data_IF_368209449742
#
_entry.id   IF_368209449742
#
_cell.length_a   1.000
_cell.length_b   1.000
_cell.length_c   1.000
_cell.angle_alpha   90.00
_cell.angle_beta   90.00
_cell.angle_gamma   90.00
#
_symmetry.space_group_name_H-M   'P 1'
#
loop_
_entity.id
_entity.type
_entity.pdbx_description
1 polymer ?
#
# COMPACT_ATOMS: atom_id res chain seq x y z
N UNK A 1 -13.03 12.67 15.04
CA UNK A 1 -12.55 11.65 14.58
C UNK A 1 -12.80 10.50 14.57
N UNK A 2 -13.54 9.69 13.12
CA UNK A 2 -13.59 8.38 13.41
C UNK A 2 -12.40 7.69 13.20
N UNK A 3 -12.54 7.00 14.71
CA UNK A 3 -11.04 6.51 15.07
C UNK A 3 -11.23 4.46 14.12
N UNK A 4 -10.37 4.43 13.71
CA UNK A 4 -10.11 3.08 13.13
C UNK A 4 -9.91 2.06 14.71
N UNK A 5 -10.73 0.78 14.61
CA UNK A 5 -10.88 -0.40 15.72
C UNK A 5 -10.03 -1.10 15.56
N UNK A 6 -9.04 -1.21 16.37
CA UNK A 6 -8.10 -2.36 16.21
C UNK A 6 -8.17 -3.68 16.91
N UNK A 7 -9.26 -3.59 17.38
CA UNK A 7 -9.80 -4.80 17.96
C UNK A 7 -10.56 -4.47 19.59
N UNK A 8 -11.08 -5.21 20.02
CA UNK A 8 -11.80 -5.19 21.31
C UNK A 8 -11.21 -5.45 22.46
N UNK A 9 -11.02 -4.70 23.79
CA UNK A 9 -10.45 -4.87 25.43
C UNK A 9 -11.54 -4.89 26.57
N UNK A 10 -11.71 -6.24 26.50
CA UNK A 10 -13.40 -5.80 27.70
C UNK A 10 -14.68 -5.72 27.55
N UNK A 11 -14.95 -5.90 26.19
CA UNK A 11 -16.00 -5.02 25.27
C UNK A 11 -15.56 -3.29 25.06
N UNK A 12 -14.54 -3.20 25.50
CA UNK A 12 -14.49 -1.52 24.83
C UNK A 12 -13.43 -1.69 23.81
N UNK A 13 -14.23 -0.72 22.64
CA UNK A 13 -12.98 -0.47 21.04
C UNK A 13 -11.72 -0.44 21.58
N UNK A 14 -10.39 -0.88 21.16
CA UNK A 14 -9.16 -0.26 21.17
C UNK A 14 -9.17 0.46 19.93
N UNK A 15 -8.83 1.47 19.60
CA UNK A 15 -8.45 2.64 18.63
C UNK A 15 -7.26 3.12 18.11
N UNK A 16 -6.70 3.65 17.33
CA UNK A 16 -5.26 4.52 17.15
C UNK A 16 -5.85 5.86 17.75
N UNK A 17 -4.97 6.54 18.79
CA UNK A 17 -5.23 7.78 19.33
C UNK A 17 -4.81 8.56 18.15
N UNK A 18 -5.04 10.09 18.19
CA UNK A 18 -5.34 11.17 17.71
C UNK A 18 -3.83 11.50 17.75
N UNK A 19 -3.39 11.32 18.93
CA UNK A 19 -2.12 11.77 19.16
C UNK A 19 -0.81 10.86 18.95
N UNK A 20 -0.95 9.60 18.11
CA UNK A 20 -0.09 8.66 17.46
C UNK A 20 0.59 9.47 16.21
N UNK A 21 1.61 9.34 15.89
CA UNK A 21 2.30 10.45 14.78
C UNK A 21 2.21 10.00 13.58
N UNK A 22 1.14 9.02 13.25
CA UNK A 22 0.58 8.35 11.90
C UNK A 22 -0.68 7.49 12.08
N UNK A 23 -1.78 7.45 11.04
CA UNK A 23 -2.52 6.01 11.88
C UNK A 23 -2.06 4.94 10.89
N UNK A 24 -0.83 4.93 10.29
CA UNK A 24 -0.57 3.31 9.27
C UNK A 24 -0.14 2.34 10.67
N UNK A 25 -0.36 1.45 10.02
CA UNK A 25 0.07 0.13 10.78
C UNK A 25 0.60 -0.92 9.98
N UNK A 26 1.59 -1.24 10.80
CA UNK A 26 2.36 -2.73 10.44
C UNK A 26 1.67 -3.80 10.84
N UNK A 27 1.36 -4.71 10.46
CA UNK A 27 0.68 -5.79 10.90
C UNK A 27 1.81 -7.27 10.56
N UNK A 28 2.36 -7.94 11.46
CA UNK A 28 3.60 -8.96 11.54
C UNK A 28 2.98 -10.16 11.94
N UNK A 29 2.99 -11.67 11.64
CA UNK A 29 3.12 -12.59 11.96
C UNK A 29 3.13 -14.09 10.97
N UNK A 30 3.36 -14.92 11.47
CA UNK A 30 3.62 -16.45 10.84
C UNK A 30 2.11 -16.76 9.47
N UNK A 31 1.90 -17.23 8.92
CA UNK A 31 1.27 -18.00 8.27
C UNK A 31 0.14 -18.32 9.03
N UNK A 32 -0.91 -18.19 8.47
CA UNK A 32 -2.48 -18.88 9.88
C UNK A 32 -3.05 -18.08 10.80
N UNK A 33 -1.70 -17.20 11.72
CA UNK A 33 -2.19 -16.75 12.59
C UNK A 33 -3.38 -15.62 12.87
N UNK A 34 -3.82 -15.38 11.71
CA UNK A 34 -5.33 -14.67 11.74
C UNK A 34 -4.95 -13.01 11.47
N UNK A 35 -3.87 -13.05 10.64
CA UNK A 35 -3.62 -11.45 9.74
C UNK A 35 -4.77 -10.58 9.19
N UNK A 36 -4.98 -11.94 7.92
CA UNK A 36 -5.63 -10.98 6.96
C UNK A 36 -7.31 -10.98 7.51
N UNK A 37 -7.55 -12.16 8.63
CA UNK A 37 -9.10 -11.74 8.98
C UNK A 37 -9.13 -10.92 9.86
N UNK A 38 -7.93 -10.28 10.38
CA UNK A 38 -7.98 -8.91 10.99
C UNK A 38 -8.04 -7.87 10.19
N UNK A 39 -7.18 -8.01 9.16
CA UNK A 39 -7.11 -7.02 8.18
C UNK A 39 -8.70 -6.48 7.48
N UNK A 40 -9.06 -7.86 7.28
CA UNK A 40 -10.68 -7.84 6.74
C UNK A 40 -11.79 -7.03 8.03
N UNK A 41 -11.48 -7.14 9.04
CA UNK A 41 -12.21 -6.38 9.94
C UNK A 41 -11.86 -5.18 10.23
N UNK A 42 -10.69 -4.47 10.09
CA UNK A 42 -10.28 -3.32 9.84
C UNK A 42 -10.75 -2.39 9.14
N UNK A 43 -10.86 -3.13 7.73
CA UNK A 43 -11.69 -2.73 6.22
C UNK A 43 -12.75 -2.47 6.74
N UNK A 44 -13.67 -3.31 7.16
CA UNK A 44 -15.25 -3.04 7.62
C UNK A 44 -15.92 -2.19 8.14
N UNK A 45 -14.54 -1.89 9.53
CA UNK A 45 -14.93 -1.33 10.34
C UNK A 45 -14.28 0.16 9.64
N UNK A 46 -13.62 0.34 8.89
CA UNK A 46 -13.07 1.83 8.35
C UNK A 46 -13.87 2.41 7.43
N UNK A 47 -14.91 1.74 6.57
CA UNK A 47 -16.17 2.29 6.26
C UNK A 47 -16.92 2.84 6.70
N UNK A 48 -17.32 2.62 7.86
CA UNK A 48 -18.32 2.93 9.21
C UNK A 48 -17.61 4.56 9.58
N UNK A 49 -16.18 4.70 9.23
CA UNK A 49 -15.76 5.81 9.53
C UNK A 49 -15.50 6.88 8.21
N UNK A 50 -16.06 6.34 7.28
CA UNK A 50 -16.29 7.25 6.02
C UNK A 50 -14.82 7.60 5.50
N UNK A 51 -13.99 6.16 5.51
CA UNK A 51 -12.68 6.51 5.13
C UNK A 51 -12.69 6.06 3.54
N UNK A 52 -11.67 6.66 3.14
CA UNK A 52 -11.60 5.62 1.47
C UNK A 52 -10.62 4.45 1.47
N UNK A 53 -10.99 3.59 0.84
CA UNK A 53 -10.07 2.35 1.32
C UNK A 53 -9.61 1.55 0.40
N UNK A 54 -9.03 1.75 -0.20
CA UNK A 54 -7.98 1.14 -1.06
C UNK A 54 -6.98 0.12 -0.83
N UNK A 55 -7.84 -1.45 -1.06
CA UNK A 55 -6.97 -2.47 -1.24
C UNK A 55 -5.93 -2.82 -2.55
N UNK A 56 -5.08 -3.17 -2.39
CA UNK A 56 -4.16 -3.71 -3.39
C UNK A 56 -3.82 -5.33 -3.43
N UNK A 57 -4.75 -5.89 -4.02
CA UNK A 57 -4.68 -7.63 -3.66
C UNK A 57 -3.27 -7.72 -5.35
N UNK A 58 -2.79 -8.56 -4.18
CA UNK A 58 -1.38 -9.12 -5.58
C UNK A 58 -1.44 -11.04 -5.27
N UNK A 59 -2.51 -11.44 -4.26
CA UNK A 59 -2.99 -12.66 -3.78
C UNK A 59 -4.07 -13.24 -3.53
N UNK A 60 -4.87 -12.89 -4.03
CA UNK A 60 -6.62 -13.26 -3.98
C UNK A 60 -7.15 -13.24 -2.71
N UNK A 61 -5.85 -12.56 -1.71
CA UNK A 61 -6.61 -12.64 -0.20
C UNK A 61 -7.99 -12.16 0.03
N UNK A 62 -8.46 -11.33 -0.65
CA UNK A 62 -9.68 -10.60 -0.45
C UNK A 62 -10.53 -11.36 -1.53
N UNK A 63 -10.61 -12.89 -2.24
CA UNK A 63 -11.66 -13.53 -3.09
C UNK A 63 -12.88 -13.77 -2.10
N UNK A 64 -14.34 -14.13 -2.10
CA UNK A 64 -15.45 -13.91 -1.67
C UNK A 64 -15.31 -15.31 -0.89
N UNK A 65 -14.20 -16.54 -0.82
CA UNK A 65 -14.30 -17.64 -0.54
C UNK A 65 -13.32 -17.46 0.71
N UNK A 66 -12.00 -16.68 0.43
CA UNK A 66 -11.07 -16.16 1.33
C UNK A 66 -11.59 -15.28 2.32
N UNK A 67 -12.48 -14.12 2.46
CA UNK A 67 -13.16 -13.66 3.30
C UNK A 67 -13.38 -14.26 4.50
N UNK A 68 -12.96 -13.57 5.48
CA UNK A 68 -13.36 -14.03 6.98
C UNK A 68 -14.97 -14.81 7.05
N UNK A 69 -15.55 -16.16 7.49
CA UNK A 69 -16.98 -16.14 7.49
C UNK A 69 -18.30 -15.08 7.92
N UNK A 70 -17.72 -15.17 9.36
CA UNK A 70 -18.62 -14.46 9.99
C UNK A 70 -18.83 -12.86 9.74
N UNK A 71 -18.32 -12.18 8.87
CA UNK A 71 -18.15 -11.02 8.54
C UNK A 71 -18.57 -10.93 6.74
N UNK A 72 -18.49 -12.19 6.05
CA UNK A 72 -18.28 -12.08 4.42
C UNK A 72 -19.22 -11.73 3.76
N UNK A 73 -20.84 -11.50 4.31
CA UNK A 73 -22.07 -11.46 3.82
C UNK A 73 -21.96 -9.52 3.69
N UNK A 74 -21.55 -8.78 5.04
CA UNK A 74 -21.09 -7.55 4.96
C UNK A 74 -19.94 -7.11 4.37
N UNK A 75 -18.91 -7.75 4.16
CA UNK A 75 -18.09 -7.66 3.29
C UNK A 75 -18.61 -7.02 2.11
N UNK A 76 -18.78 -8.40 1.11
CA UNK A 76 -19.27 -8.43 0.06
C UNK A 76 -20.06 -7.25 -0.35
N UNK A 77 -21.22 -6.97 0.46
CA UNK A 77 -22.08 -5.81 0.39
C UNK A 77 -21.76 -4.61 0.35
N UNK A 78 -20.65 -4.60 0.80
CA UNK A 78 -19.52 -3.04 1.35
C UNK A 78 -18.40 -2.99 0.09
N UNK A 79 -17.93 -4.33 -0.83
CA UNK A 79 -16.71 -4.07 -1.67
C UNK A 79 -17.18 -3.80 -3.15
N UNK A 80 -16.29 -3.15 -3.51
CA UNK A 80 -15.68 -3.13 -5.53
C UNK A 80 -14.76 -3.68 -5.79
N UNK A 81 -14.54 -5.01 -6.51
CA UNK A 81 -13.62 -5.13 -6.84
C UNK A 81 -13.53 -4.70 -8.44
N UNK A 82 -12.04 -3.96 -8.36
CA UNK A 82 -11.60 -3.49 -9.80
C UNK A 82 -10.28 -4.36 -10.46
N UNK A 83 -11.22 -5.72 -11.39
CA UNK A 83 -9.62 -6.64 -12.22
C UNK A 83 -9.42 -5.07 -13.01
N UNK A 84 -7.82 -5.31 -12.87
CA UNK A 84 -6.97 -4.33 -13.58
C UNK A 84 -7.02 -4.83 -15.02
N UNK A 85 -6.49 -6.17 -15.30
CA UNK A 85 -6.68 -6.89 -16.51
C UNK A 85 -7.84 -6.44 -17.85
N UNK A 86 -9.39 -6.93 -16.74
CA UNK A 86 -10.47 -6.95 -17.55
C UNK A 86 -10.91 -5.28 -17.46
N UNK A 87 -11.37 -4.59 -16.26
CA UNK A 87 -11.84 -3.61 -16.57
C UNK A 87 -11.01 -2.31 -16.49
N UNK A 88 -9.75 -2.30 -16.18
CA UNK A 88 -8.78 -1.28 -16.49
C UNK A 88 -8.67 -0.45 -15.17
N UNK A 89 -7.21 0.59 -15.48
CA UNK A 89 -7.66 2.07 -14.01
C UNK A 89 -6.98 2.90 -14.88
N UNK A 90 -7.43 4.10 -14.57
CA UNK A 90 -6.97 5.22 -14.95
C UNK A 90 -5.80 6.01 -14.01
N UNK A 91 -4.80 5.95 -14.51
CA UNK A 91 -3.51 5.90 -13.81
C UNK A 91 -3.16 7.36 -13.91
N UNK A 92 -3.53 8.13 -14.82
CA UNK A 92 -3.72 9.58 -15.02
C UNK A 92 -1.73 10.38 -14.92
N UNK A 93 -1.07 9.85 -15.51
CA UNK A 93 0.34 9.48 -15.13
C UNK A 93 0.91 10.98 -15.56
N UNK A 94 0.57 11.34 -16.43
CA UNK A 94 1.03 12.91 -16.82
C UNK A 94 -0.09 14.28 -16.29
N UNK A 95 -1.35 13.70 -16.07
CA UNK A 95 -1.65 14.78 -15.39
C UNK A 95 -1.89 14.84 -13.75
N UNK A 96 -1.59 16.20 -13.49
CA UNK A 96 -1.53 16.42 -11.88
C UNK A 96 -3.16 17.19 -11.58
N UNK A 97 -3.78 17.24 -10.69
CA UNK A 97 -4.64 18.27 -10.51
C UNK A 97 -3.64 19.50 -9.25
N UNK A 98 -2.93 19.05 -8.63
CA UNK A 98 -2.44 19.58 -8.24
C UNK A 98 -1.40 21.02 -8.87
N UNK A 99 -2.16 21.87 -9.07
CA UNK A 99 -1.16 23.18 -9.38
C UNK A 99 -0.99 23.22 -11.23
N UNK A 100 -0.81 24.29 -11.66
CA UNK A 100 -0.77 24.44 -12.97
C UNK A 100 0.57 24.76 -13.06
N UNK A 101 1.36 24.82 -12.09
CA UNK A 101 3.15 24.99 -11.83
C UNK A 101 3.66 24.03 -11.21
N UNK A 102 3.44 22.57 -11.32
CA UNK A 102 4.13 21.86 -11.68
C UNK A 102 4.94 21.83 -12.78
N UNK A 103 6.48 21.81 -12.55
CA UNK A 103 7.39 22.15 -13.69
C UNK A 103 7.35 20.52 -14.29
N UNK A 104 6.92 20.92 -15.62
CA UNK A 104 7.27 19.38 -16.82
C UNK A 104 8.74 18.51 -16.48
N UNK A 105 9.78 18.90 -15.63
CA UNK A 105 10.98 18.21 -15.44
C UNK A 105 10.39 17.33 -14.20
N UNK A 106 9.75 17.75 -12.79
CA UNK A 106 9.22 16.95 -11.73
C UNK A 106 7.90 15.80 -12.35
N UNK A 107 7.09 15.71 -13.10
CA UNK A 107 6.55 15.25 -13.66
C UNK A 107 7.25 13.43 -14.52
N UNK A 108 8.03 14.34 -15.59
CA UNK A 108 9.05 13.48 -16.09
C UNK A 108 10.11 12.13 -15.14
N UNK A 109 10.66 13.72 -14.16
CA UNK A 109 11.56 12.30 -13.24
C UNK A 109 11.06 11.65 -12.35
N UNK A 110 9.93 11.92 -11.91
CA UNK A 110 8.58 11.17 -11.29
C UNK A 110 8.92 9.65 -11.70
N UNK A 111 7.86 9.58 -12.87
CA UNK A 111 7.85 8.56 -13.51
C UNK A 111 8.64 8.11 -14.00
N UNK A 112 9.84 8.59 -14.30
CA UNK A 112 11.07 7.66 -15.06
C UNK A 112 11.53 7.03 -13.67
N UNK A 113 11.62 7.34 -12.43
CA UNK A 113 12.19 7.48 -11.38
C UNK A 113 11.30 5.98 -10.73
N UNK A 114 10.14 6.14 -10.94
CA UNK A 114 8.95 5.04 -10.26
C UNK A 114 8.87 3.68 -11.24
N UNK A 115 9.11 3.94 -13.15
CA UNK A 115 9.30 2.50 -13.41
C UNK A 115 10.98 1.90 -13.61
N UNK A 116 12.25 3.00 -13.28
CA UNK A 116 13.68 2.46 -13.23
C UNK A 116 13.80 1.29 -11.97
N UNK A 117 12.94 2.29 -10.92
CA UNK A 117 13.21 1.50 -9.59
C UNK A 117 12.65 0.40 -9.46
N UNK A 118 11.00 0.35 -10.00
CA UNK A 118 10.63 -0.64 -9.47
C UNK A 118 11.29 -2.19 -10.72
N UNK A 119 11.67 -1.53 -11.63
CA UNK A 119 12.17 -2.39 -12.74
C UNK A 119 13.69 -2.75 -12.69
N UNK A 120 14.53 -2.07 -11.57
CA UNK A 120 15.45 -2.43 -11.84
C UNK A 120 16.80 -1.94 -12.74
N UNK A 121 16.12 -0.96 -12.89
CA UNK A 121 17.52 -0.19 -14.42
C UNK A 121 18.65 0.64 -13.89
N UNK A 122 19.61 -0.44 -14.80
CA UNK A 122 20.95 0.64 -14.38
C UNK A 122 20.95 2.07 -15.29
N UNK A 123 21.83 2.87 -14.52
CA UNK A 123 21.80 4.65 -14.94
C UNK A 123 21.88 4.22 -16.91
N UNK A 124 22.46 3.86 -17.28
CA UNK A 124 21.93 4.02 -19.11
C UNK A 124 20.63 3.70 -19.34
N UNK A 125 19.73 2.75 -18.75
CA UNK A 125 18.79 2.25 -19.52
C UNK A 125 17.15 3.31 -18.67
N UNK A 126 17.76 4.32 -17.57
CA UNK A 126 17.16 4.95 -16.48
C UNK A 126 17.27 6.09 -17.47
N UNK A 127 18.79 6.31 -17.99
CA UNK A 127 18.52 7.76 -18.97
C UNK A 127 17.87 7.70 -20.37
N UNK A 128 17.60 6.33 -20.47
CA UNK A 128 16.76 6.15 -21.97
C UNK A 128 15.94 6.32 -21.70
N UNK A 129 14.82 5.46 -20.50
CA UNK A 129 13.64 5.87 -20.58
C UNK A 129 13.54 7.17 -20.22
N UNK A 130 14.17 8.31 -19.42
CA UNK A 130 13.84 9.76 -19.27
C UNK A 130 13.68 10.10 -20.76
N UNK A 131 14.63 10.25 -21.32
CA UNK A 131 14.31 10.47 -23.02
C UNK A 131 13.01 10.37 -23.32
N UNK A 132 12.62 8.62 -23.13
CA UNK A 132 11.29 8.45 -24.14
C UNK A 132 9.73 9.14 -23.21
N UNK A 133 10.27 9.27 -21.99
CA UNK A 133 9.17 9.76 -21.06
C UNK A 133 8.99 11.22 -20.86
N UNK A 134 9.91 12.10 -21.53
CA UNK A 134 10.05 13.30 -21.87
C UNK A 134 9.51 13.80 -22.86
N UNK A 135 9.90 13.38 -24.35
CA UNK A 135 9.10 13.01 -25.49
C UNK A 135 7.73 12.68 -25.17
N UNK A 136 7.34 11.39 -24.68
CA UNK A 136 5.67 11.22 -24.43
C UNK A 136 4.96 12.51 -23.69
N UNK A 137 5.14 13.33 -23.05
CA UNK A 137 4.83 14.23 -21.94
C UNK A 137 4.96 15.17 -22.60
N UNK A 138 5.76 15.52 -23.85
CA UNK A 138 5.71 16.60 -24.59
C UNK A 138 4.70 16.12 -26.02
N UNK A 139 4.35 15.30 -25.94
CA UNK A 139 3.11 15.24 -27.12
C UNK A 139 2.09 14.75 -26.75
N UNK A 140 1.88 14.41 -25.20
CA UNK A 140 0.69 14.02 -24.63
C UNK A 140 -0.58 14.79 -24.45
N UNK A 141 -1.62 14.41 -25.05
CA UNK A 141 -2.64 14.94 -25.16
C UNK A 141 -3.95 14.33 -23.92
N UNK A 142 -4.78 15.00 -23.61
CA UNK A 142 -5.67 14.34 -22.75
C UNK A 142 -6.38 13.06 -23.58
N UNK A 143 -6.69 12.00 -23.00
CA UNK A 143 -7.49 11.08 -23.72
C UNK A 143 -6.32 9.85 -24.33
N UNK A 144 -5.06 10.39 -24.94
CA UNK A 144 -3.92 9.71 -25.32
C UNK A 144 -3.23 8.90 -23.71
N UNK A 145 -3.31 7.55 -24.03
CA UNK A 145 -2.29 6.68 -23.47
C UNK A 145 -1.26 7.04 -23.19
N UNK A 146 -0.43 6.79 -22.12
CA UNK A 146 0.92 7.55 -22.03
C UNK A 146 1.92 6.78 -21.79
N UNK A 147 1.63 5.63 -21.03
CA UNK A 147 2.28 4.46 -21.17
C UNK A 147 2.54 3.84 -22.81
N UNK A 148 1.43 3.73 -24.04
CA UNK A 148 1.81 3.26 -25.29
C UNK A 148 2.97 5.10 -25.72
N UNK A 149 2.78 5.63 -25.41
CA UNK A 149 3.46 6.97 -26.05
C UNK A 149 5.06 6.74 -25.48
N UNK A 150 5.09 6.21 -23.99
CA UNK A 150 6.35 6.07 -23.44
C UNK A 150 7.18 4.97 -24.27
N UNK A 151 6.45 3.72 -24.76
CA UNK A 151 6.68 2.84 -25.63
C UNK A 151 6.93 2.75 -26.47
N UNK A 152 6.02 3.94 -27.61
CA UNK A 152 6.17 3.98 -29.06
C UNK A 152 7.77 4.64 -29.34
N UNK A 153 8.30 5.66 -28.32
CA UNK A 153 9.25 6.37 -27.81
C UNK A 153 10.62 5.44 -27.77
N UNK A 154 10.63 5.06 -26.95
CA UNK A 154 11.75 3.92 -26.33
C UNK A 154 11.82 3.21 -27.79
N UNK A 155 11.15 2.73 -28.62
CA UNK A 155 11.53 1.83 -30.46
C UNK A 155 12.28 3.10 -30.74
N UNK A 156 11.63 4.29 -31.01
CA UNK A 156 12.10 5.43 -31.88
C UNK A 156 13.56 5.63 -31.27
N UNK A 157 14.26 5.10 -30.35
CA UNK A 157 15.69 5.32 -29.77
C UNK A 157 16.58 4.42 -30.48
N UNK A 158 16.23 3.71 -31.23
CA UNK A 158 16.93 2.57 -32.06
C UNK A 158 17.66 2.04 -31.10
N UNK A 159 18.35 0.46 -31.70
CA UNK A 159 18.16 -0.84 -31.28
C UNK A 159 18.96 -0.64 -28.71
N UNK A 160 19.25 -0.01 -28.90
CA UNK A 160 19.08 0.12 -27.10
C UNK A 160 17.94 0.39 -26.90
N UNK A 161 17.19 1.32 -27.37
CA UNK A 161 15.26 1.14 -26.87
C UNK A 161 14.56 0.46 -27.44
N UNK A 162 14.78 -0.35 -28.32
CA UNK A 162 14.06 -1.38 -28.38
C UNK A 162 14.20 -2.69 -27.65
N UNK A 163 15.74 -2.92 -26.79
CA UNK A 163 16.30 -3.89 -25.89
C UNK A 163 15.65 -3.37 -24.73
N UNK A 164 15.72 -1.90 -24.59
CA UNK A 164 14.80 -1.59 -23.10
C UNK A 164 13.33 -1.41 -23.31
N UNK A 165 12.72 -1.72 -24.67
CA UNK A 165 10.99 -1.38 -24.58
C UNK A 165 10.82 -3.14 -24.52
N UNK A 166 11.94 -4.25 -24.88
CA UNK A 166 11.73 -5.38 -24.60
C UNK A 166 11.84 -5.86 -23.53
N UNK A 167 12.47 -5.11 -22.45
CA UNK A 167 12.83 -5.93 -20.85
C UNK A 167 12.07 -5.43 -19.99
N UNK A 168 10.94 -4.35 -20.53
CA UNK A 168 9.56 -3.60 -20.24
C UNK A 168 8.73 -4.02 -20.67
N UNK A 169 8.45 -4.85 -22.13
CA UNK A 169 7.58 -5.12 -22.45
C UNK A 169 6.03 -5.01 -21.64
N UNK A 170 6.34 -6.34 -20.63
CA UNK A 170 4.75 -6.35 -20.00
C UNK A 170 4.11 -5.22 -19.36
N UNK A 171 4.96 -3.73 -19.16
CA UNK A 171 4.15 -2.84 -18.80
C UNK A 171 3.36 -2.39 -20.29
N UNK A 172 4.12 -2.27 -21.77
CA UNK A 172 3.11 -1.37 -22.65
C UNK A 172 1.86 -2.48 -23.21
N UNK A 173 2.64 -3.84 -22.80
CA UNK A 173 1.49 -4.59 -23.65
C UNK A 173 0.45 -5.09 -22.13
N UNK A 174 -0.07 -4.25 -21.31
CA UNK A 174 -1.25 -3.77 -20.47
C UNK A 174 -1.65 -2.22 -20.62
N UNK A 175 -0.95 -1.64 -21.61
CA UNK A 175 -0.94 0.25 -21.58
C UNK A 175 -2.67 0.23 -21.67
N UNK A 176 -3.59 -0.50 -22.16
CA UNK A 176 -5.36 -0.56 -22.23
C UNK A 176 -5.73 -0.79 -20.83
N UNK A 177 -5.15 -1.60 -20.18
CA UNK A 177 -5.59 -1.52 -18.51
C UNK A 177 -5.36 -0.72 -17.81
N UNK A 178 -3.85 0.22 -18.07
CA UNK A 178 -3.82 1.46 -17.34
C UNK A 178 -3.91 2.47 -17.74
N UNK A 179 -5.05 2.83 -18.69
CA UNK A 179 -5.12 4.16 -19.43
C UNK A 179 -7.01 4.53 -19.47
N UNK A 180 -7.51 3.78 -18.67
CA UNK A 180 -9.07 4.24 -18.14
C UNK A 180 -9.77 2.78 -18.05
N UNK A 181 -11.06 3.19 -17.41
CA UNK A 181 -11.45 2.08 -16.72
C UNK A 181 -12.29 2.55 -15.38
N UNK A 182 -12.47 1.77 -13.98
CA UNK A 182 -12.54 2.65 -12.67
C UNK A 182 -12.48 3.44 -12.18
N UNK A 183 -13.01 3.39 -11.37
CA UNK A 183 -13.03 4.39 -10.33
C UNK A 183 -13.46 4.19 -9.12
N UNK A 184 -12.65 4.81 -8.03
CA UNK A 184 -12.88 4.22 -6.33
C UNK A 184 -13.99 4.83 -5.97
N UNK A 185 -14.56 4.05 -5.02
CA UNK A 185 -16.13 4.38 -4.45
C UNK A 185 -15.82 4.46 -3.42
N UNK A 186 -16.67 5.88 -2.81
CA UNK A 186 -16.57 6.24 -1.62
C UNK A 186 -17.76 5.18 -0.47
N UNK A 187 -16.98 5.02 0.56
CA UNK A 187 -18.02 4.19 1.36
C UNK A 187 -17.68 2.82 0.85
N UNK A 188 -17.56 2.00 0.45
CA UNK A 188 -16.88 1.06 -0.21
C UNK A 188 -15.53 0.52 -0.43
N UNK A 189 -15.23 -0.79 0.00
CA UNK A 189 -13.85 -1.37 0.21
C UNK A 189 -13.69 -1.58 -1.37
N UNK A 190 -12.38 -0.71 -2.07
CA UNK A 190 -12.26 -0.46 -3.45
C UNK A 190 -11.08 -1.72 -3.66
N UNK A 191 -10.83 -2.72 -3.92
CA UNK A 191 -10.02 -4.04 -4.21
C UNK A 191 -9.64 -3.70 -5.63
N UNK A 192 -8.40 -3.54 -5.84
CA UNK A 192 -7.82 -3.30 -7.31
C UNK A 192 -7.17 -4.92 -7.02
N UNK A 193 -7.32 -5.47 -8.13
CA UNK A 193 -6.94 -7.31 -8.35
C UNK A 193 -5.95 -6.65 -9.38
N UNK A 194 -4.47 -7.06 -9.33
CA UNK A 194 -3.66 -7.62 -10.05
C UNK A 194 -2.96 -8.68 -10.57
N UNK A 195 -3.67 -9.51 -9.64
CA UNK A 195 -3.59 -10.77 -9.48
C UNK A 195 -2.93 -11.73 -10.65
N UNK A 196 -4.22 -11.73 -11.74
CA UNK A 196 -2.93 -12.24 -13.14
C UNK A 196 -2.54 -11.70 -14.00
N UNK A 197 -1.61 -10.41 -13.34
CA UNK A 197 -0.07 -10.47 -13.83
C UNK A 197 1.26 -10.86 -13.02
N UNK A 198 2.34 -11.78 -13.88
CA UNK A 198 2.97 -11.50 -13.17
C UNK A 198 3.79 -11.12 -12.29
N UNK A 199 4.64 -11.32 -11.10
CA UNK A 199 5.16 -10.91 -10.05
C UNK A 199 5.91 -9.12 -9.86
N UNK A 200 6.73 -9.33 -11.44
CA UNK A 200 7.32 -8.15 -11.61
C UNK A 200 6.02 -7.06 -12.11
N UNK A 201 5.60 -7.35 -12.84
CA UNK A 201 4.24 -6.40 -13.30
C UNK A 201 3.61 -5.87 -12.33
N UNK A 202 3.31 -6.80 -11.36
CA UNK A 202 2.43 -6.59 -10.29
C UNK A 202 3.32 -5.37 -9.32
N UNK A 203 4.31 -5.77 -9.00
CA UNK A 203 5.12 -3.83 -8.56
C UNK A 203 4.74 -2.82 -9.49
N UNK A 204 4.99 -3.08 -10.58
CA UNK A 204 5.30 -1.70 -11.31
C UNK A 204 4.08 -0.77 -11.34
N UNK A 205 2.93 -1.86 -11.62
CA UNK A 205 1.32 -1.81 -11.87
C UNK A 205 1.11 -1.11 -10.03
N UNK A 206 1.66 -2.14 -9.02
CA UNK A 206 1.24 -0.94 -7.81
C UNK A 206 1.36 0.74 -7.23
N UNK A 207 2.81 -0.08 -7.99
CA UNK A 207 3.82 1.56 -8.08
C UNK A 207 2.85 2.81 -8.80
N UNK A 208 2.32 2.74 -10.02
CA UNK A 208 1.83 3.03 -10.77
C UNK A 208 0.58 3.76 -9.92
N UNK A 209 -0.35 2.66 -9.60
CA UNK A 209 -1.45 3.00 -8.61
C UNK A 209 -1.31 3.92 -7.97
N UNK A 210 -0.37 3.55 -6.80
CA UNK A 210 -0.01 4.60 -5.44
C UNK A 210 0.54 6.10 -6.20
N UNK A 211 1.48 5.78 -6.97
CA UNK A 211 1.50 7.52 -7.49
C UNK A 211 0.43 8.18 -8.25
N UNK A 212 -0.57 7.55 -8.67
CA UNK A 212 -1.96 8.19 -9.01
C UNK A 212 -2.12 8.56 -7.92
N UNK A 213 -2.86 7.76 -7.08
CA UNK A 213 -3.56 7.78 -5.90
C UNK A 213 -2.55 9.38 -5.24
N UNK A 214 -1.65 8.94 -5.19
CA UNK A 214 -1.00 10.59 -4.47
C UNK A 214 -0.72 11.84 -5.22
N UNK A 215 -0.91 11.74 -6.72
CA UNK A 215 -0.92 12.95 -7.54
C UNK A 215 -2.54 13.46 -7.35
N UNK A 216 -3.60 12.63 -7.11
CA UNK A 216 -5.43 12.97 -7.16
C UNK A 216 -5.50 13.00 -6.10
N UNK A 217 -4.46 13.09 -4.78
CA UNK A 217 -5.10 12.74 -3.28
C UNK A 217 -6.17 14.18 -3.05
N UNK A 218 -6.20 15.25 -3.70
CA UNK A 218 -6.63 16.21 -2.84
C UNK A 218 -8.37 16.81 -3.68
N UNK A 219 -8.34 15.55 -5.11
CA UNK A 219 -9.22 15.34 -5.27
C UNK A 219 -10.42 14.44 -5.17
N UNK A 220 -9.28 13.05 -4.38
CA UNK A 220 -9.83 12.01 -3.72
C UNK A 220 -10.50 11.88 -2.61
N UNK A 221 -9.52 13.13 -1.74
CA UNK A 221 -10.35 13.57 -0.42
C UNK A 221 -10.69 14.45 -0.34
N UNK A 222 -11.92 15.04 0.90
CA UNK A 222 -12.56 16.16 0.64
C UNK A 222 -12.71 16.10 1.93
N UNK A 223 -12.40 17.37 2.42
CA UNK A 223 -12.40 17.98 3.84
C UNK A 223 -10.94 17.21 4.83
N UNK A 224 -11.74 16.47 6.23
CA UNK A 224 -11.19 15.89 6.93
C UNK A 224 -11.21 14.04 6.63
N UNK A 225 -11.49 13.81 5.53
CA UNK A 225 -11.45 12.43 5.12
C UNK A 225 -10.04 11.89 4.99
N UNK A 226 -9.60 10.62 5.30
CA UNK A 226 -8.34 9.73 4.96
C UNK A 226 -8.92 8.73 3.97
N UNK A 227 -7.76 8.81 3.48
CA UNK A 227 -7.31 7.17 2.15
C UNK A 227 -6.62 6.00 3.20
N UNK A 228 -6.99 5.09 3.23
CA UNK A 228 -6.35 3.32 4.04
C UNK A 228 -6.28 3.04 2.98
N UNK A 229 -4.89 2.55 2.85
CA UNK A 229 -4.36 2.19 1.82
C UNK A 229 -3.76 0.72 2.01
N UNK A 230 -4.26 -0.25 1.72
CA UNK A 230 -4.15 -1.62 2.33
C UNK A 230 -3.57 -2.80 1.11
N UNK A 231 -2.23 -3.14 2.03
CA UNK A 231 -1.22 -3.91 1.12
C UNK A 231 -1.32 -5.21 2.22
N UNK A 232 -1.92 -6.46 1.38
CA UNK A 232 -1.82 -7.92 2.06
C UNK A 232 -0.33 -8.35 1.26
N UNK A 233 0.68 -8.93 2.46
CA UNK A 233 1.32 -9.60 1.66
C UNK A 233 2.13 -8.26 0.97
N UNK A 234 2.78 -7.42 1.78
CA UNK A 234 3.44 -6.36 1.26
C UNK A 234 4.90 -6.70 0.92
N UNK A 235 5.20 -7.24 1.10
CA UNK A 235 6.56 -7.95 0.47
C UNK A 235 6.72 -8.52 -1.17
N UNK A 236 5.09 -8.55 -1.51
CA UNK A 236 5.05 -9.07 -3.45
C UNK A 236 5.21 -7.95 -3.87
N UNK A 237 5.41 -6.28 -3.12
CA UNK A 237 5.87 -5.07 -3.70
C UNK A 237 6.64 -4.23 -3.50
N UNK A 238 6.98 -3.76 -4.58
CA UNK A 238 8.63 -2.96 -4.09
C UNK A 238 8.53 -1.66 -3.15
N UNK A 239 9.36 -2.29 -2.06
CA UNK A 239 9.92 -1.26 -0.51
C UNK A 239 11.07 -1.30 -0.62
N UNK A 240 11.64 -0.23 -1.55
CA UNK A 240 12.37 0.27 -1.69
C UNK A 240 12.66 2.04 -1.54
N UNK A 241 14.09 2.39 -0.96
CA UNK A 241 13.90 3.79 -0.48
C UNK A 241 12.84 4.84 -1.29
N UNK A 242 13.07 4.74 -2.91
CA UNK A 242 12.07 5.69 -3.77
C UNK A 242 10.47 5.29 -4.00
N UNK A 243 10.28 4.05 -3.27
CA UNK A 243 8.91 3.04 -3.79
C UNK A 243 7.75 4.51 -2.97
N UNK A 244 6.78 4.55 -3.47
CA UNK A 244 5.71 5.72 -3.30
C UNK A 244 5.25 4.58 -1.87
N UNK A 245 5.18 3.70 -1.38
CA UNK A 245 4.77 3.04 -0.11
C UNK A 245 5.85 4.32 1.02
N UNK A 246 7.21 4.10 0.73
CA UNK A 246 7.99 4.92 1.45
C UNK A 246 7.52 6.78 1.24
N UNK A 247 7.09 6.79 0.16
CA UNK A 247 7.21 8.61 0.77
C UNK A 247 5.83 8.74 0.97
N UNK A 248 4.68 7.58 1.36
CA UNK A 248 3.30 7.95 1.99
C UNK A 248 3.51 7.81 3.43
N UNK A 249 4.49 6.98 3.80
CA UNK A 249 4.89 6.42 5.45
C UNK A 249 5.46 7.72 6.12
N UNK A 250 6.34 8.77 4.87
CA UNK A 250 6.87 9.80 5.58
C UNK A 250 6.05 10.87 5.56
N UNK A 251 5.32 11.15 4.47
CA UNK A 251 4.77 12.61 4.03
C UNK A 251 2.97 12.53 4.23
N UNK A 252 2.35 11.20 3.88
CA UNK A 252 1.23 10.62 3.71
C UNK A 252 0.01 11.60 4.68
N UNK A 253 0.28 11.35 5.89
CA UNK A 253 -0.27 11.98 6.84
C UNK A 253 -0.61 13.35 6.83
N UNK A 254 0.43 14.23 6.13
CA UNK A 254 -0.07 15.46 5.48
C UNK A 254 -1.29 16.58 5.22
N UNK A 255 -1.79 14.26 3.78
CA UNK A 255 -2.51 14.55 2.97
C UNK A 255 -3.81 13.79 3.31
N UNK A 256 -4.02 13.27 4.68
CA UNK A 256 -4.84 11.86 5.05
C UNK A 256 -4.46 10.57 4.34
N UNK A 257 -3.28 10.67 3.72
CA UNK A 257 -2.68 9.09 3.47
C UNK A 257 -2.24 8.50 4.58
N UNK A 258 -2.78 7.13 4.51
CA UNK A 258 -2.58 6.13 5.36
C UNK A 258 -1.93 4.65 5.21
N UNK A 259 -1.10 3.97 5.19
CA UNK A 259 -1.31 2.70 4.62
C UNK A 259 -1.12 1.41 6.02
N UNK A 260 -2.08 0.40 5.71
CA UNK A 260 -2.02 -0.38 6.22
C UNK A 260 -0.86 -1.69 6.05
N UNK A 261 0.21 -2.13 6.54
CA UNK A 261 1.05 -3.18 5.50
C UNK A 261 0.82 -4.14 6.47
N UNK A 262 0.52 -5.62 5.87
CA UNK A 262 0.83 -6.68 6.17
C UNK A 262 2.22 -7.99 6.07
N UNK A 263 2.59 -8.27 6.71
CA UNK A 263 3.55 -9.12 6.31
C UNK A 263 3.46 -10.33 6.49
N UNK A 264 4.46 -11.48 6.24
CA UNK A 264 4.72 -12.97 7.28
C UNK A 264 5.92 -12.74 8.10
N UNK A 265 6.73 -12.29 7.99
CA UNK A 265 8.27 -11.91 8.46
C UNK A 265 8.77 -10.61 7.72
N UNK A 266 9.48 -9.92 9.21
CA UNK A 266 9.79 -8.65 8.75
C UNK A 266 11.75 -9.35 8.17
N UNK A 267 11.83 -10.43 8.66
CA UNK A 267 13.14 -11.15 8.26
C UNK A 267 14.03 -11.14 7.01
N UNK A 268 12.71 -10.84 5.96
CA UNK A 268 12.86 -11.41 4.63
C UNK A 268 13.47 -10.06 3.87
N UNK A 269 12.94 -8.89 4.68
CA UNK A 269 13.39 -7.48 4.28
C UNK A 269 15.27 -7.43 4.78
N UNK A 270 15.71 -6.07 3.75
CA UNK A 270 16.60 -5.28 4.01
C UNK A 270 16.73 -4.47 5.74
N UNK A 271 17.83 -4.15 6.05
CA UNK A 271 17.61 -3.57 7.50
C UNK A 271 17.10 -1.98 6.96
N UNK A 272 17.30 -1.39 6.03
CA UNK A 272 16.65 0.20 5.71
C UNK A 272 15.03 -0.26 5.19
N UNK A 273 14.78 -1.49 4.79
CA UNK A 273 13.17 -1.30 4.44
C UNK A 273 12.31 -1.62 5.73
N UNK A 274 13.17 -2.54 7.06
CA UNK A 274 12.83 -2.75 7.97
C UNK A 274 12.43 -1.25 8.62
N UNK A 275 13.69 -0.65 8.52
CA UNK A 275 13.46 0.90 9.36
C UNK A 275 12.33 1.52 8.81
N UNK A 276 11.66 1.55 7.45
CA UNK A 276 10.96 2.49 6.52
C UNK A 276 9.73 1.91 7.40
N UNK A 277 9.48 0.76 7.31
CA UNK A 277 8.09 -0.64 8.15
C UNK A 277 8.05 0.36 9.46
N UNK A 278 8.97 -0.27 9.98
CA UNK A 278 8.67 0.48 11.37
C UNK A 278 8.43 1.87 11.51
N UNK A 279 8.54 3.16 10.62
CA UNK A 279 7.64 4.59 10.69
C UNK A 279 6.00 4.35 11.21
N UNK A 280 5.40 2.95 10.77
CA UNK A 280 4.20 2.91 10.99
C UNK A 280 4.20 3.15 12.85
N UNK A 281 2.94 4.60 12.65
CA UNK A 281 2.50 4.72 14.09
C UNK A 281 1.83 3.81 15.04
N UNK A 282 1.27 2.53 14.31
CA UNK A 282 0.98 1.56 15.52
C UNK A 282 1.21 0.17 14.58
N UNK A 283 2.18 -0.90 15.43
CA UNK A 283 2.36 -2.29 15.06
C UNK A 283 1.58 -3.14 15.85
N UNK A 284 1.29 -4.11 14.96
CA UNK A 284 -0.02 -5.33 15.31
C UNK A 284 0.83 -6.94 14.80
N UNK A 285 1.69 -7.09 16.34
CA UNK A 285 2.42 -8.41 16.65
C UNK A 285 1.51 -9.50 16.38
N UNK A 286 1.37 -10.32 15.55
CA UNK A 286 0.65 -11.80 15.84
C UNK A 286 1.70 -12.47 16.20
N UNK A 287 1.45 -14.34 16.06
CA UNK A 287 2.57 -15.01 16.55
C UNK A 287 3.81 -14.96 15.52
N UNK A 288 4.99 -14.30 15.82
CA UNK A 288 5.99 -13.68 14.60
C UNK A 288 6.35 -15.36 14.55
N UNK A 289 7.43 -15.29 13.28
CA UNK A 289 8.38 -16.42 13.15
C UNK A 289 9.81 -16.52 14.25
N UNK A 290 10.41 -17.84 14.01
CA UNK A 290 11.57 -17.89 15.21
C UNK A 290 12.59 -16.71 15.20
N UNK A 291 12.52 -16.22 13.41
CA UNK A 291 13.68 -15.41 13.08
C UNK A 291 13.27 -13.69 13.71
N UNK A 292 12.03 -13.25 13.49
CA UNK A 292 11.52 -12.41 14.17
C UNK A 292 11.38 -12.15 15.66
N UNK A 293 11.31 -13.23 16.36
CA UNK A 293 10.78 -13.27 17.63
C UNK A 293 11.60 -11.91 18.74
N UNK A 294 13.09 -12.48 18.21
CA UNK A 294 14.40 -11.88 18.88
C UNK A 294 13.84 -10.12 18.76
N UNK A 295 13.81 -9.92 17.71
CA UNK A 295 14.05 -8.51 17.22
C UNK A 295 12.89 -7.43 17.82
N UNK A 296 11.25 -8.08 17.81
CA UNK A 296 10.16 -7.77 18.36
C UNK A 296 9.71 -7.63 19.60
N UNK A 297 10.48 -9.06 20.21
CA UNK A 297 10.73 -8.98 21.82
C UNK A 297 11.80 -7.60 22.25
N UNK A 298 12.78 -7.68 21.67
CA UNK A 298 13.63 -6.25 21.87
C UNK A 298 13.01 -5.09 22.08
N UNK A 299 12.04 -4.53 21.01
CA UNK A 299 11.34 -3.87 20.52
C UNK A 299 10.42 -3.32 21.92
N UNK A 300 9.46 -4.47 21.87
CA UNK A 300 8.58 -4.32 23.24
C UNK A 300 8.83 -4.07 24.49
N UNK A 301 10.09 -4.80 24.81
CA UNK A 301 11.21 -4.54 25.97
C UNK A 301 11.56 -3.00 26.43
N UNK A 302 11.81 -2.77 25.52
CA UNK A 302 12.03 -0.83 25.75
C UNK A 302 10.48 -0.26 26.07
N UNK A 303 9.27 -0.60 26.35
CA UNK A 303 8.25 -0.13 25.77
C UNK A 303 7.95 -0.46 27.64
N UNK A 304 8.44 -1.89 28.27
CA UNK A 304 8.04 -2.09 29.58
C UNK A 304 8.45 -3.61 29.83
N UNK A 305 9.06 -4.06 30.99
CA UNK A 305 9.81 -4.78 31.74
C UNK A 305 9.02 -6.54 31.22
N UNK A 306 7.74 -6.66 30.78
CA UNK A 306 6.86 -7.99 30.72
C UNK A 306 7.63 -8.83 29.88
N UNK A 307 7.56 -10.26 29.97
CA UNK A 307 7.97 -11.40 29.23
C UNK A 307 7.39 -11.12 27.87
N UNK A 308 7.78 -10.55 27.33
CA UNK A 308 6.98 -10.79 25.79
C UNK A 308 7.69 -11.77 24.96
N UNK A 309 9.10 -12.43 25.04
CA UNK A 309 8.94 -13.26 24.39
C UNK A 309 8.03 -14.60 24.42
N UNK A 310 7.73 -14.88 25.76
CA UNK A 310 6.47 -15.86 26.29
C UNK A 310 5.40 -15.25 25.86
N UNK A 311 5.17 -14.57 25.95
CA UNK A 311 3.61 -13.70 25.65
C UNK A 311 3.63 -13.94 23.87
N UNK A 312 4.52 -13.51 23.08
CA UNK A 312 4.26 -13.55 22.05
C UNK A 312 4.13 -15.08 21.11
N UNK A 313 5.19 -16.35 21.73
CA UNK A 313 5.14 -18.00 21.50
C UNK A 313 3.81 -18.34 21.88
N UNK A 314 3.00 -17.38 22.68
CA UNK A 314 1.84 -18.18 23.16
C UNK A 314 0.53 -17.97 22.72
N UNK A 315 0.70 -16.77 21.66
CA UNK A 315 -0.14 -16.12 21.20
C UNK A 315 -1.74 -17.22 20.49
N UNK A 316 -2.69 -17.33 20.43
CA UNK A 316 -3.54 -17.89 19.77
C UNK A 316 -3.96 -17.62 18.71
N UNK A 317 -4.19 -17.96 17.25
CA UNK A 317 -4.67 -17.46 15.84
C UNK A 317 -5.85 -16.22 16.62
N UNK A 318 -5.76 -15.48 16.03
CA UNK A 318 -6.14 -14.14 16.32
C UNK A 318 -6.23 -12.78 17.02
N UNK A 319 -5.44 -13.33 17.93
CA UNK A 319 -4.86 -12.61 19.51
C UNK A 319 -3.47 -11.71 18.47
N UNK A 320 -3.19 -10.47 19.24
CA UNK A 320 -2.12 -10.07 18.82
C UNK A 320 -1.53 -9.14 19.61
N UNK A 321 -0.23 -8.67 19.51
CA UNK A 321 0.14 -7.29 20.61
C UNK A 321 0.29 -6.08 19.81
N UNK A 322 -0.67 -5.40 20.33
CA UNK A 322 -0.51 -4.21 19.74
C UNK A 322 0.40 -2.97 20.25
N UNK A 323 0.90 -2.31 19.71
CA UNK A 323 2.37 -1.40 20.20
C UNK A 323 1.89 0.19 19.24
N UNK A 324 1.80 1.48 20.18
CA UNK A 324 1.49 1.92 19.87
C UNK A 324 1.13 3.23 20.34
N UNK A 325 0.61 4.54 19.80
CA UNK A 325 -0.25 5.40 20.92
C UNK A 325 -1.82 4.78 20.84
N UNK A 326 -2.72 3.80 21.79
CA UNK A 326 -3.64 3.43 21.45
C UNK A 326 -4.60 4.46 22.21
N UNK A 327 -6.22 4.25 21.79
CA UNK A 327 -6.75 4.53 22.78
C UNK A 327 -7.94 3.76 23.20
N UNK A 328 -8.51 3.37 24.82
CA UNK A 328 -9.62 2.36 25.08
C UNK A 328 -10.38 3.11 26.12
N UNK A 329 -11.44 3.54 25.49
CA UNK A 329 -12.50 4.34 26.01
C UNK A 329 -11.70 5.80 26.24
N UNK A 330 -11.98 6.21 27.28
CA UNK A 330 -11.60 7.68 27.33
C UNK A 330 -9.76 7.89 27.91
N UNK A 331 -9.13 6.74 27.97
CA UNK A 331 -7.81 6.44 28.13
C UNK A 331 -6.77 6.11 27.49
N UNK A 332 -5.62 7.12 26.68
CA UNK A 332 -4.79 6.81 25.85
C UNK A 332 -3.62 6.10 26.77
N UNK A 333 -3.59 5.15 26.10
CA UNK A 333 -2.66 4.14 26.51
C UNK A 333 -1.34 3.98 25.48
N UNK A 334 0.05 3.90 26.13
CA UNK A 334 1.25 4.24 25.28
C UNK A 334 2.19 3.29 25.82
N UNK A 335 1.46 1.62 25.88
CA UNK A 335 2.23 0.98 26.35
C UNK A 335 1.95 -0.55 25.30
N UNK A 336 2.31 -1.51 25.19
CA UNK A 336 1.96 -2.82 24.45
C UNK A 336 0.78 -3.32 25.13
N UNK A 337 -0.02 -3.94 24.21
CA UNK A 337 -1.46 -4.23 24.80
C UNK A 337 -1.54 -5.63 24.05
N UNK A 338 -1.89 -6.52 25.19
CA UNK A 338 -2.68 -7.84 24.03
C UNK A 338 -4.43 -8.04 23.51
N UNK A 339 -4.37 -7.89 22.31
CA UNK A 339 -5.73 -7.86 21.82
C UNK A 339 -6.24 -9.08 21.19
N UNK A 340 -7.49 -9.84 21.84
CA UNK A 340 -7.81 -10.95 21.27
C UNK A 340 -8.82 -10.77 19.77
#
# INVERSE_FOLDING_TARGET
>A
MNKITLGMLGGTPCTISDAAPNHSILITGISGSGKTCHLQRIELDAIQTKHLIIVLDTSHSHDVDRIYNPIRSDYEANCKRISVSQEGIDLRLFSSESSPSQQPNRIINDVTQMIASSSNLGKRQTKMLRKAVASAYTNYTPGKNALQLIGSNLINLGSDGEDLYDRLWYIFQNDAALSGGSTFEKGNINIIDFSDFDPDTQKIIAELVLKSIWNNKSSLLSGNQECLIILDECQRLYLGPNSMICQILREGRKFGLNVIMATQSLSIFSKPTISMLEQAGTKLYFQPSQSDLQRITKSLQQANQANWKQTLTHLRRGECVADGILQVGKSTIRRPLILP
#
